data_IF_912777057859
#
_entry.id   IF_912777057859
#
_cell.length_a   1.000
_cell.length_b   1.000
_cell.length_c   1.000
_cell.angle_alpha   90.00
_cell.angle_beta   90.00
_cell.angle_gamma   90.00
#
_symmetry.space_group_name_H-M   'P 1'
#
loop_
_entity.id
_entity.type
_entity.pdbx_description
1 polymer ?
#
# COMPACT_ATOMS: atom_id res chain seq x y z
N UNK A 1 16.20 -4.04 16.16
CA UNK A 1 15.34 -2.86 17.57
C UNK A 1 14.07 -3.08 16.97
N UNK A 2 13.23 -3.35 18.47
CA UNK A 2 11.88 -3.02 17.83
C UNK A 2 11.57 -1.27 17.17
N UNK A 3 10.63 -1.40 16.37
CA UNK A 3 10.58 -0.30 15.64
C UNK A 3 9.56 0.80 16.75
N UNK A 4 9.62 2.14 17.47
CA UNK A 4 9.18 3.09 18.16
C UNK A 4 7.82 3.38 17.48
N UNK A 5 6.85 3.38 17.92
CA UNK A 5 5.70 3.42 17.18
C UNK A 5 5.37 5.74 17.31
N UNK A 6 6.09 6.19 18.43
CA UNK A 6 6.03 7.84 18.19
C UNK A 6 7.02 8.47 17.70
N UNK A 7 8.23 7.89 17.70
CA UNK A 7 9.10 7.81 16.47
C UNK A 7 9.00 8.15 15.24
N UNK A 8 7.94 6.84 14.82
CA UNK A 8 7.59 6.68 13.39
C UNK A 8 6.41 7.48 13.21
N UNK A 9 5.35 7.82 14.08
CA UNK A 9 4.76 8.81 13.68
C UNK A 9 5.26 10.24 13.69
N UNK A 10 6.41 10.67 14.28
CA UNK A 10 7.15 11.82 14.09
C UNK A 10 7.74 11.85 12.78
N UNK A 11 8.57 10.62 12.45
CA UNK A 11 9.08 10.61 11.08
C UNK A 11 8.23 10.54 9.84
N UNK A 12 7.37 9.97 9.70
CA UNK A 12 6.50 9.71 8.58
C UNK A 12 5.25 10.72 8.67
N UNK A 13 4.81 11.44 9.47
CA UNK A 13 4.33 12.86 9.52
C UNK A 13 5.12 14.41 8.94
N UNK A 14 6.53 14.39 8.95
CA UNK A 14 7.02 14.87 8.45
C UNK A 14 7.11 14.91 6.65
N UNK A 15 6.96 13.96 6.03
CA UNK A 15 6.58 13.56 5.18
C UNK A 15 5.40 14.65 4.32
N UNK A 16 4.23 14.75 4.91
CA UNK A 16 3.69 15.44 4.77
C UNK A 16 2.56 14.75 3.67
N UNK A 17 1.23 15.72 3.14
CA UNK A 17 0.43 15.27 2.59
C UNK A 17 0.50 15.88 0.81
N UNK A 18 1.75 16.72 0.24
CA UNK A 18 1.90 17.11 -0.68
C UNK A 18 2.20 16.02 -1.91
N UNK A 19 2.52 14.83 -1.83
CA UNK A 19 2.68 13.78 -2.67
C UNK A 19 1.62 13.28 -3.69
N UNK A 20 0.47 13.47 -2.69
CA UNK A 20 -0.87 13.34 -3.14
C UNK A 20 -1.42 14.46 -4.59
N UNK A 21 -1.02 15.63 -4.11
CA UNK A 21 -1.29 16.46 -5.30
C UNK A 21 -0.40 16.32 -6.46
N UNK A 22 0.95 15.54 -6.56
CA UNK A 22 1.54 15.33 -7.40
C UNK A 22 1.23 14.55 -8.92
N UNK A 23 1.38 14.19 -9.84
CA UNK A 23 1.28 13.58 -11.18
C UNK A 23 1.92 12.06 -10.67
N UNK A 24 1.12 11.07 -10.63
CA UNK A 24 1.75 9.75 -10.34
C UNK A 24 3.13 9.11 -11.35
N UNK A 25 4.16 8.52 -10.27
CA UNK A 25 5.04 8.01 -10.90
C UNK A 25 4.95 6.72 -11.96
N UNK A 26 5.13 6.56 -12.54
CA UNK A 26 5.06 5.47 -13.47
C UNK A 26 6.51 4.40 -12.56
N UNK A 27 6.00 3.49 -11.99
CA UNK A 27 7.26 2.37 -11.63
C UNK A 27 7.63 1.34 -12.52
N UNK A 28 8.71 1.02 -12.60
CA UNK A 28 10.11 -0.07 -13.01
C UNK A 28 9.46 -0.96 -13.91
N UNK A 29 8.64 -0.94 -13.85
CA UNK A 29 7.51 -1.74 -15.01
C UNK A 29 7.14 -1.22 -15.80
N UNK A 30 7.85 -0.31 -16.39
CA UNK A 30 7.57 1.24 -16.42
C UNK A 30 7.19 1.95 -17.98
N UNK A 31 6.86 1.15 -19.07
CA UNK A 31 5.98 1.32 -20.27
C UNK A 31 4.35 0.31 -19.90
N UNK A 32 4.29 1.53 -19.18
CA UNK A 32 2.95 2.19 -19.69
C UNK A 32 2.55 2.06 -21.08
N UNK A 33 1.90 1.26 -21.93
CA UNK A 33 1.57 0.89 -23.18
C UNK A 33 0.50 2.18 -23.06
N UNK A 34 0.74 3.35 -23.47
CA UNK A 34 0.15 4.25 -23.78
C UNK A 34 -0.42 5.35 -22.51
N UNK A 35 -0.22 6.57 -22.68
CA UNK A 35 -1.12 8.10 -21.94
C UNK A 35 -2.38 7.64 -21.90
N UNK A 36 -2.92 7.17 -20.63
CA UNK A 36 -4.37 6.98 -20.94
C UNK A 36 -4.66 8.12 -19.98
N UNK A 37 -5.58 8.99 -21.27
CA UNK A 37 -5.79 10.54 -20.23
C UNK A 37 -6.89 10.19 -18.95
N UNK A 38 -7.31 9.02 -18.92
CA UNK A 38 -8.64 9.58 -17.88
C UNK A 38 -8.19 8.10 -16.98
N UNK A 39 -7.40 8.54 -16.40
CA UNK A 39 -6.83 7.36 -15.06
C UNK A 39 -7.91 7.66 -14.34
N UNK A 40 -8.36 6.09 -13.28
CA UNK A 40 -9.45 6.31 -12.54
C UNK A 40 -9.02 6.72 -11.18
N UNK A 41 -9.01 7.63 -10.90
CA UNK A 41 -9.33 7.72 -9.38
C UNK A 41 -9.25 7.13 -8.28
N UNK A 42 -8.10 6.77 -7.49
CA UNK A 42 -8.07 5.85 -6.49
C UNK A 42 -7.22 5.88 -5.75
N UNK A 43 -7.83 5.65 -4.12
CA UNK A 43 -7.17 5.38 -2.79
C UNK A 43 -6.98 4.48 -2.01
N UNK A 44 -5.69 4.14 -1.08
CA UNK A 44 -5.50 3.13 -0.26
C UNK A 44 -5.00 3.66 0.52
N UNK A 45 -5.40 2.97 1.62
CA UNK A 45 -4.50 2.74 2.95
C UNK A 45 -3.35 2.25 4.15
N UNK A 46 -2.37 2.62 3.81
CA UNK A 46 -1.14 1.74 4.58
C UNK A 46 -1.15 1.73 6.12
N UNK A 47 -1.92 0.62 6.66
CA UNK A 47 -2.31 0.92 7.46
C UNK A 47 -1.26 0.44 9.06
N UNK A 48 -0.53 1.20 9.66
CA UNK A 48 0.16 0.68 10.34
C UNK A 48 -0.46 0.69 12.29
N UNK A 49 -0.19 -0.65 12.57
CA UNK A 49 -0.45 -0.18 14.62
C UNK A 49 0.08 -0.47 15.00
N UNK A 50 -0.28 0.24 15.83
CA UNK A 50 0.65 0.13 17.52
C UNK A 50 0.39 -1.25 17.96
N UNK A 51 1.16 -2.21 18.09
CA UNK A 51 0.66 -3.16 18.86
C UNK A 51 1.14 -2.89 20.29
N UNK A 52 1.79 -2.16 21.11
CA UNK A 52 2.23 -2.51 22.09
C UNK A 52 3.96 -2.94 22.18
N UNK A 53 3.99 -4.14 21.53
CA UNK A 53 5.23 -4.79 21.59
C UNK A 53 5.80 -4.51 20.13
N UNK A 54 5.49 -3.95 19.32
CA UNK A 54 6.13 -3.28 18.19
C UNK A 54 4.86 -2.61 17.12
N UNK A 55 5.59 -2.77 15.61
CA UNK A 55 4.79 -1.91 14.40
C UNK A 55 4.18 -3.19 14.02
N UNK A 56 2.99 -3.31 13.43
CA UNK A 56 2.75 -4.12 12.46
C UNK A 56 2.09 -3.33 10.96
N UNK A 57 1.99 -4.10 10.12
CA UNK A 57 1.12 -3.37 8.78
C UNK A 57 -0.06 -4.27 8.41
N UNK A 58 -1.45 -3.70 8.20
CA UNK A 58 -2.60 -4.25 7.78
C UNK A 58 -2.32 -4.42 6.27
N UNK A 59 -2.78 -5.60 6.05
CA UNK A 59 -2.85 -6.41 4.71
C UNK A 59 -4.18 -6.99 4.57
N UNK A 60 -4.94 -6.72 3.12
CA UNK A 60 -6.04 -7.64 2.83
C UNK A 60 -5.69 -8.47 1.78
N UNK A 61 -6.43 -9.67 1.71
CA UNK A 61 -6.55 -10.59 0.91
C UNK A 61 -8.20 -10.57 -0.04
N UNK A 62 -7.92 -10.16 -1.67
CA UNK A 62 -9.48 -9.96 -2.31
C UNK A 62 -9.55 -11.99 -2.35
N UNK A 63 -11.55 -11.42 -1.93
CA UNK A 63 -11.77 -12.60 -2.86
C UNK A 63 -11.60 -13.14 -3.44
N UNK A 64 -11.66 -14.74 -3.69
CA UNK A 64 -10.81 -15.33 -5.22
C UNK A 64 -11.91 -15.58 -5.86
N UNK A 65 -13.71 -15.09 -5.52
CA UNK A 65 -14.41 -15.12 -7.00
C UNK A 65 -14.58 -13.81 -7.51
N UNK A 66 -13.83 -12.97 -6.78
CA UNK A 66 -13.80 -11.21 -7.71
C UNK A 66 -13.53 -11.36 -9.19
N UNK A 67 -14.13 -10.56 -9.66
CA UNK A 67 -13.94 -10.54 -11.83
C UNK A 67 -12.32 -9.91 -11.95
N UNK A 68 -11.75 -8.94 -10.47
CA UNK A 68 -10.54 -8.81 -10.70
C UNK A 68 -9.44 -8.81 -9.91
N UNK A 69 -8.02 -9.05 -10.18
CA UNK A 69 -7.27 -9.15 -8.73
C UNK A 69 -7.76 -10.17 -8.01
N UNK A 70 -8.31 -11.41 -8.38
CA UNK A 70 -8.80 -11.98 -7.28
C UNK A 70 -7.57 -13.08 -6.27
N UNK A 71 -7.70 -12.80 -5.42
CA UNK A 71 -6.46 -13.57 -4.14
C UNK A 71 -5.60 -12.51 -4.44
N UNK A 72 -5.26 -11.73 -4.61
CA UNK A 72 -4.12 -10.36 -4.82
C UNK A 72 -4.29 -10.24 -3.38
N UNK A 73 -2.79 -9.65 -2.68
CA UNK A 73 -2.94 -8.91 -1.44
C UNK A 73 -2.48 -7.32 -2.09
N UNK A 74 -3.32 -6.85 -0.95
CA UNK A 74 -3.59 -5.63 -1.32
C UNK A 74 -3.65 -4.54 0.37
N UNK A 75 -3.53 -3.01 0.20
CA UNK A 75 -3.58 -2.26 1.10
C UNK A 75 -5.34 -2.18 1.12
N UNK A 76 -6.31 -1.69 1.94
CA UNK A 76 -7.40 -1.18 2.07
C UNK A 76 -7.71 -0.25 1.27
N UNK A 77 -8.94 -0.23 0.27
CA UNK A 77 -8.79 0.83 -0.73
C UNK A 77 -9.09 0.38 -1.82
N UNK A 78 -9.70 1.77 -2.73
CA UNK A 78 -10.87 1.54 -4.12
C UNK A 78 -10.88 2.87 -4.69
N UNK A 79 -11.69 3.02 -5.32
CA UNK A 79 -12.18 3.93 -6.34
C UNK A 79 -12.50 5.20 -5.52
N UNK A 80 -12.36 6.77 -5.90
CA UNK A 80 -12.42 7.38 -5.73
C UNK A 80 -14.54 7.84 -6.58
N UNK A 81 -15.01 8.17 -5.29
CA UNK A 81 -16.66 8.44 -5.64
C UNK A 81 -16.77 10.09 -5.20
N UNK A 82 -18.20 10.12 -6.03
CA UNK A 82 -18.44 11.48 -6.22
C UNK A 82 -18.82 12.70 -4.73
N UNK A 83 -19.11 11.53 -3.71
CA UNK A 83 -19.53 12.59 -2.33
C UNK A 83 -17.99 12.21 -1.39
N UNK A 84 -16.78 11.65 -2.23
CA UNK A 84 -15.77 11.62 -1.40
C UNK A 84 -15.18 13.47 -1.41
N UNK A 85 -14.76 13.84 -0.49
CA UNK A 85 -14.48 15.78 -0.30
C UNK A 85 -12.85 15.64 -0.73
N UNK A 86 -12.16 14.57 -1.19
CA UNK A 86 -10.70 14.16 -1.64
C UNK A 86 -10.58 13.12 -1.05
N UNK A 87 -9.21 12.68 -1.85
CA UNK A 87 -8.71 11.22 -1.75
C UNK A 87 -8.15 10.54 -0.41
N UNK A 88 -7.98 11.74 0.22
CA UNK A 88 -8.10 11.14 1.80
C UNK A 88 -8.96 10.58 2.53
N UNK A 89 -10.31 11.16 1.86
CA UNK A 89 -11.67 10.24 2.21
C UNK A 89 -11.94 9.35 1.54
N UNK A 90 -11.65 9.37 0.21
CA UNK A 90 -11.38 7.78 0.02
C UNK A 90 -11.37 6.75 0.21
N UNK A 91 -9.68 7.26 0.92
CA UNK A 91 -8.53 6.41 1.32
C UNK A 91 -9.32 5.49 3.00
N UNK A 92 -9.94 6.69 3.63
CA UNK A 92 -10.60 6.49 4.83
C UNK A 92 -12.35 5.29 4.80
N UNK A 93 -13.17 6.42 3.99
CA UNK A 93 -14.35 5.14 3.56
C UNK A 93 -13.98 3.54 3.04
N UNK A 94 -13.04 3.50 2.19
CA UNK A 94 -12.92 2.69 1.74
C UNK A 94 -12.11 1.43 2.75
N UNK A 95 -11.15 1.93 3.58
CA UNK A 95 -11.18 1.23 5.01
C UNK A 95 -11.99 1.19 5.53
N UNK A 96 -13.03 1.77 5.91
CA UNK A 96 -14.25 1.69 6.88
C UNK A 96 -15.24 0.63 6.46
N UNK A 97 -14.86 0.77 5.14
CA UNK A 97 -15.99 -0.84 4.41
C UNK A 97 -15.19 -1.79 4.56
N UNK A 98 -13.99 -1.73 4.03
CA UNK A 98 -13.88 -3.39 4.03
C UNK A 98 -12.98 -4.00 5.03
N UNK A 99 -12.37 -3.31 6.08
CA UNK A 99 -12.14 -3.79 7.26
C UNK A 99 -12.48 -3.65 8.26
N UNK A 100 -13.30 -2.68 8.53
CA UNK A 100 -14.67 -2.22 9.52
C UNK A 100 -13.52 -1.02 10.10
N UNK A 101 -12.88 -0.62 10.16
CA UNK A 101 -11.85 0.54 10.65
C UNK A 101 -12.10 1.88 10.48
N UNK A 102 -12.31 2.74 11.12
CA UNK A 102 -12.58 4.30 11.35
C UNK A 102 -11.41 4.19 11.63
N UNK A 103 -10.62 5.56 10.63
CA UNK A 103 -9.69 6.30 10.73
C UNK A 103 -9.95 8.02 10.67
N UNK A 104 -9.76 8.38 11.93
CA UNK A 104 -9.65 9.95 11.75
C UNK A 104 -8.82 10.52 10.62
N UNK A 105 -9.06 12.13 10.49
CA UNK A 105 -8.45 12.91 9.54
C UNK A 105 -7.24 13.04 10.03
N UNK A 106 -7.23 12.91 11.56
CA UNK A 106 -5.42 13.75 12.21
C UNK A 106 -4.86 12.05 12.62
N UNK A 107 -5.01 11.08 12.66
CA UNK A 107 -4.18 10.01 12.35
C UNK A 107 -3.59 9.87 11.15
N UNK A 108 -4.12 10.12 10.00
CA UNK A 108 -3.46 9.84 8.52
C UNK A 108 -2.41 11.05 8.75
N UNK A 109 -1.12 10.33 8.67
CA UNK A 109 0.27 11.31 8.60
C UNK A 109 0.80 11.66 7.52
N UNK A 110 0.67 10.87 6.36
CA UNK A 110 1.24 11.76 5.15
C UNK A 110 0.78 10.91 3.92
N UNK A 111 1.03 11.52 2.95
CA UNK A 111 0.55 10.68 1.87
C UNK A 111 1.78 10.74 0.87
N UNK A 112 2.17 9.16 -0.11
CA UNK A 112 3.16 8.67 -0.36
C UNK A 112 3.20 8.97 -2.04
N UNK A 113 3.69 8.85 -2.65
CA UNK A 113 3.98 9.34 -4.28
C UNK A 113 2.85 8.33 -4.86
N UNK A 114 2.01 8.83 -5.41
CA UNK A 114 1.07 8.39 -6.19
C UNK A 114 1.46 7.12 -7.39
N UNK A 115 0.91 6.12 -7.79
CA UNK A 115 1.43 5.14 -8.26
C UNK A 115 -0.03 4.86 -9.80
N UNK A 116 0.58 5.08 -10.94
CA UNK A 116 -0.22 4.76 -11.81
C UNK A 116 -0.05 3.41 -12.40
N UNK A 117 -1.27 2.29 -12.29
CA UNK A 117 -1.33 1.51 -12.91
C UNK A 117 -1.72 0.35 -14.46
N UNK A 118 -1.40 -0.40 -14.51
CA UNK A 118 -1.60 -0.88 -16.18
C UNK A 118 -3.14 -1.05 -15.87
N UNK A 119 -3.83 -1.47 -15.02
CA UNK A 119 -5.00 -1.28 -14.77
C UNK A 119 -6.11 -0.04 -15.10
N UNK A 120 -5.60 1.17 -15.36
CA UNK A 120 -6.01 2.16 -15.52
C UNK A 120 -5.66 3.04 -14.30
N UNK A 121 -5.48 2.62 -13.43
CA UNK A 121 -5.98 3.83 -12.15
C UNK A 121 -4.42 4.61 -11.68
N UNK A 122 -5.15 6.02 -11.00
CA UNK A 122 -3.96 6.50 -10.35
C UNK A 122 -4.28 6.07 -8.85
N UNK A 123 -3.15 5.80 -7.90
CA UNK A 123 -3.65 5.33 -6.96
C UNK A 123 -2.82 6.16 -5.81
N UNK A 124 -3.86 7.01 -4.90
CA UNK A 124 -2.97 7.45 -3.91
C UNK A 124 -3.05 7.02 -2.61
N UNK A 125 -1.27 6.45 -1.79
CA UNK A 125 -1.15 6.09 -0.58
C UNK A 125 -1.78 6.66 0.12
N UNK A 126 -2.09 6.34 1.19
CA UNK A 126 -1.71 7.79 2.78
C UNK A 126 -1.38 6.76 3.56
N UNK A 127 -0.14 7.13 4.71
CA UNK A 127 -0.41 6.01 5.53
C UNK A 127 -0.82 6.84 6.81
N UNK A 128 -1.79 5.29 7.74
CA UNK A 128 -1.83 6.00 9.29
C UNK A 128 -1.30 4.99 10.14
N UNK A 129 -0.70 5.82 11.39
CA UNK A 129 -0.51 4.87 12.84
C UNK A 129 -1.73 4.74 13.54
N UNK A 130 -2.04 3.84 14.10
CA UNK A 130 -3.36 3.59 14.81
C UNK A 130 -3.02 2.58 15.56
N UNK A 131 -4.05 2.62 16.79
CA UNK A 131 -4.04 1.32 17.78
C UNK A 131 -4.78 0.33 17.29
N UNK A 132 -4.19 -0.90 17.18
CA UNK A 132 -5.18 -2.38 17.33
C UNK A 132 -6.49 -2.00 17.13
N UNK A 133 -7.55 -2.31 16.39
CA UNK A 133 -8.92 -2.17 16.91
C UNK A 133 -9.05 -3.57 17.44
N UNK A 134 -10.52 -3.62 18.50
CA UNK A 134 -10.88 -4.97 19.22
C UNK A 134 -10.79 -6.15 18.19
N UNK A 135 -11.48 -5.85 17.01
CA UNK A 135 -11.96 -6.67 16.23
C UNK A 135 -11.93 -6.04 14.64
N UNK A 136 -11.25 -6.74 13.75
CA UNK A 136 -11.56 -6.45 12.46
C UNK A 136 -13.26 -6.78 11.64
N UNK A 137 -13.66 -6.38 10.89
CA UNK A 137 -14.96 -6.45 10.25
C UNK A 137 -15.04 -6.71 8.67
N UNK A 138 -14.36 -7.98 8.08
CA UNK A 138 -13.99 -7.90 6.80
C UNK A 138 -15.51 -7.40 5.80
N UNK A 139 -15.30 -6.76 4.80
CA UNK A 139 -16.47 -7.17 3.86
C UNK A 139 -16.50 -8.27 3.20
N UNK A 140 -16.60 -9.30 3.74
CA UNK A 140 -16.91 -10.62 2.56
C UNK A 140 -17.23 -10.90 1.35
N UNK A 141 -17.73 -10.02 0.96
CA UNK A 141 -18.03 -9.62 -0.53
C UNK A 141 -16.66 -9.03 -1.20
N UNK A 142 -15.58 -8.79 -1.04
CA UNK A 142 -14.29 -8.46 -1.39
C UNK A 142 -13.02 -8.50 -0.55
N UNK A 143 -12.92 -8.81 0.77
CA UNK A 143 -11.85 -9.22 1.43
C UNK A 143 -12.71 -10.69 1.89
N UNK A 144 -11.65 -11.70 1.51
CA UNK A 144 -11.40 -12.98 2.14
C UNK A 144 -11.09 -12.89 3.84
N UNK A 145 -9.75 -11.66 3.67
CA UNK A 145 -8.87 -12.07 4.86
C UNK A 145 -8.16 -11.00 5.13
N UNK A 146 -8.19 -10.67 6.39
CA UNK A 146 -7.26 -9.55 6.82
C UNK A 146 -6.47 -10.17 7.85
N UNK A 147 -4.88 -9.64 7.73
CA UNK A 147 -3.71 -10.58 8.10
C UNK A 147 -2.94 -9.07 8.44
N UNK A 148 -2.25 -9.22 9.42
CA UNK A 148 -0.96 -8.37 9.99
C UNK A 148 0.03 -9.14 10.10
N UNK A 149 1.30 -7.93 9.39
CA UNK A 149 2.50 -8.75 9.07
C UNK A 149 3.42 -7.28 9.79
N UNK A 150 4.32 -8.22 10.78
CA UNK A 150 5.42 -7.26 11.41
C UNK A 150 6.11 -5.28 10.81
N UNK A 151 5.94 -4.67 10.84
CA UNK A 151 6.87 -3.88 9.85
C UNK A 151 7.92 -3.67 9.32
N UNK A 152 8.64 -4.51 10.46
CA UNK A 152 10.09 -5.09 10.21
C UNK A 152 10.37 -5.70 9.24
N UNK A 153 9.76 -6.67 8.47
CA UNK A 153 9.82 -7.61 7.71
C UNK A 153 9.40 -6.86 6.27
N UNK A 154 8.84 -5.68 6.33
CA UNK A 154 9.63 -4.98 4.94
C UNK A 154 10.73 -3.76 4.94
N UNK A 155 11.25 -3.84 6.08
CA UNK A 155 12.30 -2.98 6.13
C UNK A 155 13.46 -3.97 5.46
N UNK A 156 13.53 -4.96 5.84
CA UNK A 156 14.76 -5.75 4.94
C UNK A 156 14.58 -6.28 3.70
N UNK A 157 16.10 -5.61 3.09
CA UNK A 157 15.86 -5.42 1.82
C UNK A 157 16.28 -7.20 1.21
N UNK A 158 16.48 -7.94 1.75
CA UNK A 158 16.68 -9.79 1.23
C UNK A 158 15.40 -9.77 1.41
N UNK A 159 13.86 -9.21 1.79
CA UNK A 159 13.08 -10.32 1.81
C UNK A 159 12.28 -9.88 0.71
N UNK A 160 12.76 -8.70 -0.36
CA UNK A 160 12.15 -8.26 -1.58
C UNK A 160 13.12 -9.05 -2.51
N UNK A 161 12.39 -9.32 -3.79
CA UNK A 161 12.65 -9.77 -5.00
C UNK A 161 12.41 -9.34 -6.50
N UNK A 162 12.98 -9.27 -7.46
CA UNK A 162 12.96 -8.90 -8.94
C UNK A 162 12.53 -9.86 -9.40
N UNK A 163 11.07 -10.34 -9.42
CA UNK A 163 10.53 -11.37 -10.41
C UNK A 163 10.47 -10.56 -11.80
N UNK A 164 10.29 -11.35 -12.84
CA UNK A 164 9.83 -10.58 -14.13
C UNK A 164 9.62 -11.83 -14.78
N UNK A 165 8.63 -11.15 -16.48
CA UNK A 165 8.26 -12.15 -17.02
C UNK A 165 8.09 -11.60 -18.07
N UNK A 166 8.04 -12.23 -19.62
CA UNK A 166 7.13 -11.88 -20.50
C UNK A 166 6.03 -11.95 -21.20
N UNK A 167 5.33 -11.18 -21.78
CA UNK A 167 3.54 -11.24 -21.86
C UNK A 167 3.71 -11.07 -23.75
N UNK A 168 3.23 -11.88 -24.17
CA UNK A 168 2.93 -11.71 -25.59
C UNK A 168 3.67 -11.90 -26.42
N UNK A 169 4.75 -12.07 -26.33
CA UNK A 169 6.41 -11.62 -26.81
C UNK A 169 6.71 -10.44 -26.70
N UNK A 170 6.28 -9.39 -25.80
CA UNK A 170 7.14 -7.72 -25.37
C UNK A 170 8.20 -8.02 -24.42
N UNK A 171 8.69 -7.05 -24.26
CA UNK A 171 9.94 -6.90 -23.44
C UNK A 171 9.86 -7.80 -22.45
N UNK A 172 10.84 -8.31 -21.44
CA UNK A 172 11.08 -8.34 -19.80
C UNK A 172 10.62 -7.45 -19.04
N UNK A 173 9.65 -7.97 -18.65
CA UNK A 173 9.10 -7.12 -17.13
C UNK A 173 9.53 -7.07 -15.73
N UNK A 174 9.78 -6.30 -15.25
CA UNK A 174 10.63 -6.78 -13.82
C UNK A 174 9.31 -6.13 -12.84
N UNK A 175 9.05 -6.84 -11.87
CA UNK A 175 8.14 -6.45 -11.01
C UNK A 175 8.79 -6.37 -9.55
N UNK A 176 8.70 -6.20 -8.37
CA UNK A 176 8.99 -5.91 -6.90
C UNK A 176 7.52 -6.98 -6.65
N UNK A 177 8.44 -8.42 -5.77
CA UNK A 177 7.69 -9.25 -5.34
C UNK A 177 8.33 -9.55 -3.50
N UNK A 178 7.45 -10.15 -2.61
CA UNK A 178 7.86 -10.48 -1.47
C UNK A 178 7.10 -12.11 -1.16
N UNK A 179 7.88 -13.29 -1.04
CA UNK A 179 6.45 -14.08 0.07
C UNK A 179 6.07 -13.77 1.62
N UNK A 180 5.08 -13.73 1.61
CA UNK A 180 4.80 -13.58 3.23
C UNK A 180 3.19 -14.33 4.19
N UNK A 181 4.28 -15.62 4.04
CA UNK A 181 4.06 -16.96 5.05
C UNK A 181 3.48 -17.41 3.98
N UNK A 182 3.67 -17.66 2.63
CA UNK A 182 2.82 -18.36 1.27
C UNK A 182 2.52 -17.62 1.04
N UNK A 183 1.80 -16.30 1.12
CA UNK A 183 1.37 -15.31 0.07
C UNK A 183 2.22 -14.45 -0.62
N UNK A 184 1.83 -14.78 -2.06
CA UNK A 184 2.73 -13.81 -2.93
C UNK A 184 2.35 -12.13 -3.13
N UNK A 185 3.10 -11.25 -2.90
CA UNK A 185 2.86 -9.66 -2.65
C UNK A 185 3.59 -9.73 -3.91
N UNK A 186 2.79 -8.70 -4.94
CA UNK A 186 3.10 -8.16 -5.85
C UNK A 186 2.52 -7.18 -6.71
N UNK A 187 2.79 -6.87 -7.76
CA UNK A 187 1.99 -5.78 -8.24
C UNK A 187 2.13 -4.22 -7.79
N UNK A 188 1.00 -3.48 -8.05
CA UNK A 188 1.16 -2.28 -7.44
C UNK A 188 1.52 -1.98 -5.67
N UNK A 189 0.19 -3.01 -5.02
CA UNK A 189 0.74 -3.08 -3.50
C UNK A 189 2.57 -3.40 -3.33
N UNK A 190 3.06 -4.09 -3.89
CA UNK A 190 4.49 -4.30 -3.68
C UNK A 190 5.15 -3.11 -3.86
N UNK A 191 4.63 -2.38 -5.51
CA UNK A 191 5.63 -1.54 -5.49
C UNK A 191 5.47 -0.18 -4.89
N UNK A 192 4.33 0.20 -4.22
CA UNK A 192 4.17 1.73 -3.22
C UNK A 192 4.87 1.26 -1.93
N UNK A 193 4.75 -0.17 -1.58
CA UNK A 193 5.17 -1.11 -0.18
C UNK A 193 6.65 -0.85 -0.06
N UNK A 194 7.54 -1.46 -1.50
CA UNK A 194 8.89 -1.34 -1.69
C UNK A 194 9.54 0.43 -1.56
N UNK A 195 8.74 1.11 -2.22
CA UNK A 195 9.07 2.28 -2.19
C UNK A 195 8.62 3.02 -0.90
N UNK A 196 7.97 3.06 0.23
CA UNK A 196 7.56 3.43 1.32
C UNK A 196 8.46 2.84 1.91
N UNK A 197 9.09 1.47 1.88
CA UNK A 197 10.38 0.68 3.19
C UNK A 197 11.37 1.52 2.69
N UNK A 198 11.56 1.86 1.48
CA UNK A 198 12.95 2.17 0.59
C UNK A 198 13.07 3.92 1.72
N UNK A 199 12.21 4.88 1.65
CA UNK A 199 11.95 5.82 2.12
C UNK A 199 12.36 5.81 3.68
N UNK A 200 11.52 4.65 4.27
CA UNK A 200 11.64 4.56 5.79
C UNK A 200 12.59 4.00 6.63
N UNK A 201 13.53 3.34 5.51
CA UNK A 201 14.21 3.19 6.09
C UNK A 201 15.61 3.72 5.50
N UNK A 202 15.32 5.20 4.53
CA UNK A 202 16.59 5.94 4.97
C UNK A 202 16.27 6.93 5.94
N UNK A 203 15.13 7.01 6.18
CA UNK A 203 15.03 8.21 7.55
C UNK A 203 15.81 7.40 9.00
N UNK A 204 15.34 6.42 8.96
CA UNK A 204 15.92 5.30 9.91
C UNK A 204 17.39 5.08 10.35
N UNK A 205 17.86 5.23 9.09
CA UNK A 205 19.26 4.98 8.95
C UNK A 205 19.49 3.24 8.79
N UNK A 206 18.54 2.88 8.05
CA UNK A 206 18.56 1.13 7.96
C UNK A 206 18.95 1.04 6.43
N UNK A 207 20.45 0.46 6.11
CA UNK A 207 20.57 -0.22 5.02
C UNK A 207 19.70 -0.49 4.02
N UNK A 208 19.22 -0.23 2.93
CA UNK A 208 18.25 -0.66 2.36
C UNK A 208 18.65 -1.12 0.79
N UNK A 209 19.71 -1.52 0.39
CA UNK A 209 20.29 -1.88 -0.77
C UNK A 209 19.45 -3.11 -1.22
N UNK A 210 18.92 -3.39 -2.12
CA UNK A 210 18.56 -4.46 -3.38
C UNK A 210 19.93 -4.75 -3.78
N UNK A 211 19.72 -6.76 -3.60
CA UNK A 211 21.34 -7.41 -4.03
C UNK A 211 21.55 -6.94 -6.07
#
# INVERSE_FOLDING_TARGET
MTLNPVHLRTLISAWGHGEAERAPRFGDDLRADGSNPTRQASAVMVILLDTGAGVSLVLTQRAAHLPKHPGQISFPGGRAEPEDRDLQDTARRETREEVGLDIARADVLAALPRYATRTGYDVAPFVALVQPPALWTPQESEVAEIFEVPLDRFLVAENWRRDGARFGGSALRHWWAMDIDGRYLWGATAAMLHGFAERLCADLNRPFQNP
#
